data_IF_699917930527
#
_entry.id   IF_699917930527
#
_cell.length_a   1.000
_cell.length_b   1.000
_cell.length_c   1.000
_cell.angle_alpha   90.00
_cell.angle_beta   90.00
_cell.angle_gamma   90.00
#
_symmetry.space_group_name_H-M   'P 1'
#
loop_
_entity.id
_entity.type
_entity.pdbx_description
1 polymer ?
#
# COMPACT_ATOMS: atom_id res chain seq x y z
N UNK A 1 12.98 -17.73 -2.96
CA UNK A 1 13.11 -16.15 -3.89
C UNK A 1 11.66 -15.78 -3.73
N UNK A 2 11.02 -14.72 -2.29
CA UNK A 2 9.77 -14.38 -1.95
C UNK A 2 9.96 -13.80 -0.97
N UNK A 3 8.71 -12.66 -0.76
CA UNK A 3 8.54 -11.99 0.21
C UNK A 3 8.14 -12.53 1.92
N UNK A 4 8.98 -12.55 2.85
CA UNK A 4 7.98 -13.23 4.06
C UNK A 4 6.77 -12.81 4.22
N UNK A 5 6.15 -14.03 4.66
CA UNK A 5 4.55 -14.14 5.02
C UNK A 5 4.02 -12.75 5.31
N UNK A 6 3.96 -12.52 6.46
CA UNK A 6 3.74 -11.27 7.23
C UNK A 6 4.20 -9.90 6.90
N UNK A 7 5.28 -9.69 5.32
CA UNK A 7 5.18 -8.66 4.66
C UNK A 7 4.00 -9.06 3.24
N UNK A 8 3.49 -9.47 2.72
CA UNK A 8 2.86 -9.84 1.73
C UNK A 8 1.47 -8.89 1.92
N UNK A 9 0.52 -9.01 3.21
CA UNK A 9 -0.27 -8.09 3.29
C UNK A 9 -0.09 -7.05 2.87
N UNK A 10 0.34 -6.39 3.52
CA UNK A 10 0.84 -4.59 2.61
C UNK A 10 0.99 -4.71 1.19
N UNK A 11 1.73 -5.48 0.98
CA UNK A 11 2.09 -5.22 -0.41
C UNK A 11 0.33 -5.34 -1.46
N UNK A 12 0.19 -6.75 -0.90
CA UNK A 12 -1.05 -6.79 -2.06
C UNK A 12 -2.15 -5.92 -1.48
N UNK A 13 -2.37 -5.47 -0.46
CA UNK A 13 -3.22 -4.10 -0.45
C UNK A 13 -2.78 -2.98 -0.83
N UNK A 14 -2.02 -2.57 -0.72
CA UNK A 14 -1.31 -1.12 -1.63
C UNK A 14 -1.61 -1.29 -3.04
N UNK A 15 -1.11 -1.84 -3.45
CA UNK A 15 -0.58 -2.92 -4.64
C UNK A 15 -2.35 -2.92 -5.60
N UNK A 16 -3.36 -3.32 -5.00
CA UNK A 16 -4.50 -3.42 -4.99
C UNK A 16 -5.01 -2.11 -5.24
N UNK A 17 -4.59 -1.52 -4.53
CA UNK A 17 -5.48 -0.31 -4.67
C UNK A 17 -4.76 1.11 -5.40
N UNK A 18 -3.58 0.84 -6.08
CA UNK A 18 -2.85 1.50 -6.97
C UNK A 18 -3.49 0.86 -7.96
N UNK A 19 -3.77 -0.47 -8.46
CA UNK A 19 -4.21 -1.07 -9.97
C UNK A 19 -6.08 -0.73 -9.36
N UNK A 20 -6.77 -0.10 -8.70
CA UNK A 20 -8.02 0.37 -8.26
C UNK A 20 -8.06 1.71 -9.28
N UNK A 21 -7.33 2.50 -9.14
CA UNK A 21 -7.32 4.29 -9.57
C UNK A 21 -6.44 3.87 -11.00
N UNK A 22 -6.05 2.57 -11.61
CA UNK A 22 -5.60 2.19 -12.94
C UNK A 22 -7.08 1.92 -13.83
N UNK A 23 -8.15 1.83 -13.10
CA UNK A 23 -9.32 1.03 -13.72
C UNK A 23 -9.28 -0.38 -13.56
N UNK A 24 -8.88 -0.74 -12.69
CA UNK A 24 -8.99 -2.56 -12.23
C UNK A 24 -10.52 -2.55 -11.52
N UNK A 25 -11.31 -3.85 -12.49
CA UNK A 25 -12.52 -3.56 -12.02
C UNK A 25 -13.07 -4.88 -11.05
N UNK A 26 -11.77 -5.86 -11.52
CA UNK A 26 -11.84 -7.49 -10.21
C UNK A 26 -10.50 -8.18 -10.00
N UNK A 27 -10.24 -8.38 -9.04
CA UNK A 27 -9.34 -8.69 -8.75
C UNK A 27 -9.59 -10.30 -7.63
N UNK A 28 -8.39 -11.44 -8.06
CA UNK A 28 -8.88 -12.89 -7.23
C UNK A 28 -7.92 -12.32 -5.79
N UNK A 29 -8.15 -12.38 -5.04
CA UNK A 29 -7.42 -11.52 -3.60
C UNK A 29 -7.78 -11.91 -2.64
N UNK A 30 -6.95 -12.38 -1.14
CA UNK A 30 -7.46 -13.37 -0.23
C UNK A 30 -8.83 -12.25 0.61
N UNK A 31 -10.25 -13.32 0.48
CA UNK A 31 -11.51 -12.42 1.11
C UNK A 31 -11.30 -12.40 2.54
N UNK A 32 -10.08 -13.31 3.13
CA UNK A 32 -9.62 -13.59 4.69
C UNK A 32 -9.43 -12.57 5.16
N UNK A 33 -8.22 -11.40 3.79
CA UNK A 33 -8.13 -9.89 4.33
C UNK A 33 -8.83 -8.96 4.54
N UNK A 34 -9.06 -8.94 5.95
CA UNK A 34 -10.08 -7.96 6.61
C UNK A 34 -9.80 -6.67 6.32
N UNK A 35 -8.10 -6.11 6.12
CA UNK A 35 -7.55 -4.83 5.63
C UNK A 35 -7.63 -4.62 4.51
N UNK A 36 -7.86 -5.74 3.86
CA UNK A 36 -7.66 -5.14 2.08
C UNK A 36 -9.54 -5.39 1.82
N UNK A 37 -10.22 -5.87 2.69
CA UNK A 37 -11.60 -5.84 2.01
C UNK A 37 -12.07 -4.48 2.62
N UNK A 38 -11.84 -4.00 3.57
CA UNK A 38 -11.60 -2.50 4.42
C UNK A 38 -11.84 -1.45 3.33
N UNK A 39 -10.25 -1.29 2.63
CA UNK A 39 -9.78 -1.03 1.63
C UNK A 39 -11.07 -0.49 0.50
N UNK A 40 -10.83 -1.74 -0.17
CA UNK A 40 -12.11 -1.89 -1.41
C UNK A 40 -13.56 -1.88 -0.96
N UNK A 41 -13.79 -1.79 0.36
CA UNK A 41 -15.45 -0.97 0.15
C UNK A 41 -14.87 0.31 0.74
N UNK A 42 -14.13 1.50 0.44
CA UNK A 42 -14.04 2.26 1.04
C UNK A 42 -13.81 2.70 2.52
N UNK A 43 -13.80 2.04 3.20
CA UNK A 43 -13.67 2.37 4.33
C UNK A 43 -12.55 2.85 5.07
N UNK A 44 -11.62 2.82 4.51
CA UNK A 44 -10.16 3.57 5.00
C UNK A 44 -9.74 4.55 3.65
N UNK A 45 -10.47 5.36 3.77
CA UNK A 45 -10.29 6.79 2.17
C UNK A 45 -9.02 7.15 2.70
N UNK A 46 -8.62 7.52 3.45
CA UNK A 46 -7.56 8.64 3.98
C UNK A 46 -6.09 7.68 3.77
N UNK A 47 -6.35 6.03 3.44
CA UNK A 47 -5.15 5.56 3.55
C UNK A 47 -5.08 5.33 1.75
N UNK A 48 -6.39 5.16 1.35
CA UNK A 48 -6.13 5.41 -0.57
C UNK A 48 -6.03 6.64 -0.92
N UNK A 49 -6.10 7.94 -0.22
CA UNK A 49 -5.98 8.74 -0.92
C UNK A 49 -4.11 8.99 -0.71
N UNK A 50 -3.35 8.64 0.44
CA UNK A 50 -2.18 8.96 0.66
C UNK A 50 -1.56 8.04 -0.70
N UNK A 51 -1.59 6.81 -0.50
CA UNK A 51 -1.40 6.13 -1.73
C UNK A 51 -1.13 6.69 -3.07
N UNK A 52 -3.00 7.10 -3.33
CA UNK A 52 -2.73 7.79 -4.86
C UNK A 52 -2.08 9.25 -4.77
N UNK A 53 -1.87 9.75 -3.74
CA UNK A 53 -0.84 11.02 -3.49
C UNK A 53 0.48 11.05 -4.20
N UNK A 54 1.13 9.59 -3.32
CA UNK A 54 2.26 8.94 -3.56
C UNK A 54 2.05 8.28 -5.57
N UNK A 55 1.07 8.13 -6.09
CA UNK A 55 1.38 7.41 -7.52
C UNK A 55 1.38 8.61 -8.10
N UNK A 56 0.60 9.95 -7.98
CA UNK A 56 0.87 11.38 -7.99
C UNK A 56 2.12 12.03 -8.18
N UNK A 57 2.79 11.58 -7.57
CA UNK A 57 4.13 12.11 -7.72
C UNK A 57 4.78 13.40 -6.53
N UNK A 58 3.61 13.14 -5.47
CA UNK A 58 3.66 14.20 -4.32
C UNK A 58 4.68 13.83 -3.33
N UNK A 59 5.66 14.91 -2.73
CA UNK A 59 6.18 14.53 -1.98
C UNK A 59 5.30 14.15 -0.51
N UNK A 60 5.29 13.07 0.41
CA UNK A 60 4.32 13.21 1.62
C UNK A 60 5.78 12.82 2.64
N UNK A 61 5.42 13.64 4.04
CA UNK A 61 5.77 13.75 4.87
C UNK A 61 5.73 12.76 6.01
N UNK A 62 6.37 11.41 5.71
CA UNK A 62 6.27 10.04 6.36
C UNK A 62 6.39 9.86 7.49
N UNK A 63 7.64 10.72 8.08
CA UNK A 63 7.67 10.91 9.72
C UNK A 63 6.17 11.45 10.26
N UNK A 64 5.51 12.57 9.76
CA UNK A 64 4.53 13.00 10.47
C UNK A 64 3.45 12.16 10.79
N UNK A 65 3.25 11.18 9.94
CA UNK A 65 2.25 10.25 9.35
C UNK A 65 2.01 8.99 10.96
N UNK A 66 1.06 8.82 11.47
CA UNK A 66 0.62 7.71 12.14
C UNK A 66 1.15 6.44 11.09
N UNK A 67 1.92 5.42 11.99
CA UNK A 67 2.43 4.01 11.96
C UNK A 67 1.67 3.51 10.65
N UNK A 68 0.88 3.15 10.72
CA UNK A 68 -0.34 2.17 9.44
C UNK A 68 -0.19 2.89 8.51
N UNK A 69 -0.64 4.71 8.27
CA UNK A 69 -0.48 5.05 6.77
C UNK A 69 0.93 5.53 6.54
N UNK A 70 2.15 5.32 7.50
CA UNK A 70 3.44 5.58 7.31
C UNK A 70 3.60 4.03 6.51
N UNK A 71 3.51 2.94 6.76
CA UNK A 71 3.52 1.95 6.17
C UNK A 71 3.00 1.99 4.48
N UNK A 72 1.78 2.52 4.31
CA UNK A 72 1.00 2.25 3.21
C UNK A 72 2.11 2.98 2.20
N UNK A 73 2.59 4.10 2.98
CA UNK A 73 3.25 5.57 1.90
C UNK A 73 4.74 4.87 2.12
N UNK A 74 5.38 4.07 2.69
CA UNK A 74 6.68 3.34 2.07
C UNK A 74 6.47 2.61 1.16
N UNK A 75 5.15 1.40 1.33
CA UNK A 75 4.86 0.59 0.34
C UNK A 75 4.59 0.96 -0.99
N UNK A 76 4.12 2.26 -0.82
CA UNK A 76 3.61 2.84 -2.21
C UNK A 76 5.10 3.48 -2.90
N UNK A 77 5.44 3.85 -2.62
CA UNK A 77 7.12 3.93 -2.69
C UNK A 77 8.30 3.13 -3.48
N UNK A 78 7.63 1.84 -2.67
CA UNK A 78 8.81 0.49 -3.15
C UNK A 78 8.07 0.45 -3.95
N UNK A 79 6.73 0.20 -4.28
CA UNK A 79 5.83 -0.07 -5.30
C UNK A 79 6.34 0.42 -6.70
N UNK A 80 6.33 2.11 -6.88
CA UNK A 80 6.51 2.82 -7.63
C UNK A 80 7.71 2.39 -8.38
N UNK A 81 8.90 2.16 -7.37
CA UNK A 81 10.69 2.18 -7.69
C UNK A 81 10.88 3.15 -7.30
N UNK A 82 10.66 4.26 -6.14
CA UNK A 82 11.12 5.72 -6.07
C UNK A 82 12.36 4.82 -4.38
N UNK A 83 11.75 3.96 -3.99
CA UNK A 83 13.15 3.63 -2.91
C UNK A 83 13.01 1.84 -3.58
N UNK A 84 14.25 1.35 -2.78
CA UNK A 84 14.62 -0.03 -3.01
C UNK A 84 13.73 -0.53 -2.15
N UNK A 85 13.69 -2.09 -2.53
CA UNK A 85 13.13 -3.07 -1.42
C UNK A 85 14.20 -4.21 -0.69
N UNK A 86 14.23 -3.59 0.37
CA UNK A 86 15.19 -4.69 1.45
C UNK A 86 13.42 -5.09 1.63
N UNK A 87 13.81 -6.89 2.60
CA UNK A 87 13.51 -7.49 3.86
C UNK A 87 12.51 -6.29 5.18
N UNK A 88 13.37 -5.07 4.99
CA UNK A 88 13.11 -4.17 5.74
C UNK A 88 12.38 -2.99 5.80
N UNK A 89 12.15 -2.81 4.61
CA UNK A 89 11.74 -1.48 4.13
C UNK A 89 10.70 -0.52 5.26
N UNK A 90 9.84 -1.23 5.70
CA UNK A 90 9.12 -0.42 7.12
C UNK A 90 9.90 -0.16 7.99
N UNK A 91 11.03 -0.45 8.34
CA UNK A 91 11.68 -0.16 9.34
C UNK A 91 12.82 0.77 9.03
N UNK A 92 13.22 1.32 7.68
CA UNK A 92 13.86 2.33 7.39
C UNK A 92 13.18 3.84 7.08
#
# INVERSE_FOLDING_TARGET
>A
NGTPKELRGILNRTYLVMLQKCGLYSAIADAFDQELMDLMKGRLPGIVELIHKVMDGEDIDVDSLPPKERDYVKTAKVLMGESLYPHTWLEL
#
